data_IF_518361208679
#
_entry.id   IF_518361208679
#
_cell.length_a   1.000
_cell.length_b   1.000
_cell.length_c   1.000
_cell.angle_alpha   90.00
_cell.angle_beta   90.00
_cell.angle_gamma   90.00
#
_symmetry.space_group_name_H-M   'P 1'
#
loop_
_entity.id
_entity.type
_entity.pdbx_description
1 polymer ?
#
# COMPACT_ATOMS: atom_id res chain seq x y z
N UNK A 1 -17.43 -3.02 -24.79
CA UNK A 1 -15.83 -2.66 -23.58
C UNK A 1 -14.56 -2.46 -24.75
N UNK A 2 -14.51 -1.17 -24.56
CA UNK A 2 -13.17 -0.83 -25.52
C UNK A 2 -11.78 -1.44 -24.86
N UNK A 3 -10.74 -1.27 -25.99
CA UNK A 3 -9.17 -1.60 -25.34
C UNK A 3 -9.21 -0.85 -23.84
N UNK A 4 -9.66 0.36 -23.88
CA UNK A 4 -9.07 1.14 -22.89
C UNK A 4 -9.87 0.80 -21.67
N UNK A 5 -11.07 -0.11 -21.52
CA UNK A 5 -11.58 -0.26 -20.79
C UNK A 5 -10.76 -1.84 -20.00
N UNK A 6 -9.96 -2.52 -20.93
CA UNK A 6 -9.37 -3.69 -20.16
C UNK A 6 -8.17 -3.22 -19.90
N UNK A 7 -7.64 -2.14 -19.82
CA UNK A 7 -5.73 -2.05 -19.70
C UNK A 7 -6.64 -1.43 -18.16
N UNK A 8 -7.80 -0.71 -18.55
CA UNK A 8 -7.81 -0.45 -16.98
C UNK A 8 -8.12 -1.47 -15.71
N UNK A 9 -8.96 -2.65 -16.66
CA UNK A 9 -9.51 -3.86 -16.02
C UNK A 9 -8.16 -4.42 -15.20
N UNK A 10 -6.93 -4.24 -16.19
CA UNK A 10 -5.79 -4.80 -16.06
C UNK A 10 -4.93 -4.11 -14.68
N UNK A 11 -5.10 -2.59 -14.73
CA UNK A 11 -3.91 -1.85 -13.80
C UNK A 11 -4.92 -2.28 -12.29
N UNK A 12 -6.41 -2.44 -12.33
CA UNK A 12 -6.85 -2.45 -11.51
C UNK A 12 -6.76 -4.01 -10.70
N UNK A 13 -6.42 -5.09 -11.51
CA UNK A 13 -6.08 -6.20 -10.90
C UNK A 13 -4.44 -6.38 -10.37
N UNK A 14 -3.64 -5.70 -11.46
CA UNK A 14 -2.20 -5.53 -10.94
C UNK A 14 -2.18 -4.81 -9.78
N UNK A 15 -2.80 -3.45 -9.61
CA UNK A 15 -3.02 -2.89 -8.12
C UNK A 15 -3.11 -3.45 -7.09
N UNK A 16 -4.39 -4.75 -7.19
CA UNK A 16 -4.72 -5.91 -6.36
C UNK A 16 -3.43 -6.78 -6.19
N UNK A 17 -2.81 -6.74 -6.70
CA UNK A 17 -1.21 -7.78 -6.70
C UNK A 17 -0.70 -7.51 -5.49
N UNK A 18 -0.54 -8.01 -4.27
CA UNK A 18 0.64 -7.54 -3.16
C UNK A 18 2.14 -7.65 -3.73
N UNK A 19 3.25 -6.63 -3.86
CA UNK A 19 4.21 -6.73 -4.34
C UNK A 19 4.30 -5.79 -5.59
N UNK A 20 2.87 -6.21 -6.60
CA UNK A 20 2.38 -4.63 -7.74
C UNK A 20 2.02 -3.49 -7.23
N UNK A 21 3.51 -2.71 -6.98
CA UNK A 21 2.34 -1.33 -5.56
C UNK A 21 2.22 -1.00 -7.04
N UNK A 22 1.27 0.30 -6.76
CA UNK A 22 0.86 1.48 -7.39
C UNK A 22 2.18 2.37 -7.90
N UNK A 23 3.45 2.56 -7.26
CA UNK A 23 4.09 2.85 -7.41
C UNK A 23 5.09 2.14 -9.09
N UNK A 24 4.74 0.96 -9.28
CA UNK A 24 5.29 0.46 -10.20
C UNK A 24 3.83 0.43 -11.64
N UNK A 25 2.87 0.27 -11.46
CA UNK A 25 1.45 0.03 -12.14
C UNK A 25 0.97 1.19 -12.45
N UNK A 26 1.29 2.54 -11.84
CA UNK A 26 1.02 3.76 -12.29
C UNK A 26 1.93 4.22 -13.39
N UNK A 27 3.38 4.45 -13.35
CA UNK A 27 4.23 4.47 -14.60
C UNK A 27 3.80 3.47 -15.49
N UNK A 28 3.63 2.07 -15.33
CA UNK A 28 3.06 1.28 -16.73
C UNK A 28 2.39 1.54 -17.20
N UNK A 29 0.85 1.73 -16.62
CA UNK A 29 0.07 1.84 -17.17
C UNK A 29 -0.04 3.19 -18.07
N UNK A 30 0.02 4.48 -17.38
CA UNK A 30 0.69 5.51 -18.30
C UNK A 30 1.37 5.62 -19.51
N UNK A 31 2.86 4.66 -19.34
CA UNK A 31 3.34 4.22 -20.74
C UNK A 31 3.03 4.03 -21.66
N UNK A 32 1.81 2.66 -21.54
CA UNK A 32 0.91 2.03 -22.12
C UNK A 32 -0.41 2.88 -22.60
N UNK A 33 -0.12 4.39 -22.64
CA UNK A 33 -0.96 4.80 -23.25
C UNK A 33 -1.96 5.68 -22.32
N UNK A 34 -2.60 4.99 -21.20
CA UNK A 34 -3.54 4.69 -20.77
C UNK A 34 -3.84 6.25 -19.62
N UNK A 35 -5.03 6.91 -19.54
CA UNK A 35 -5.29 7.85 -19.51
C UNK A 35 -4.34 8.16 -17.62
N UNK A 36 -3.26 9.16 -17.56
CA UNK A 36 -2.91 9.11 -15.58
C UNK A 36 -4.20 9.42 -14.91
N UNK A 37 -5.10 9.92 -14.78
CA UNK A 37 -6.11 10.29 -13.97
C UNK A 37 -7.01 8.90 -13.55
N UNK A 38 -6.96 8.47 -14.45
CA UNK A 38 -7.86 6.95 -14.31
C UNK A 38 -6.54 5.70 -14.22
N UNK A 39 -5.79 6.11 -14.50
CA UNK A 39 -5.18 4.75 -14.10
C UNK A 39 -4.58 5.34 -12.48
N UNK A 40 -4.22 6.35 -11.83
CA UNK A 40 -3.91 6.44 -10.60
C UNK A 40 -5.27 6.31 -9.69
N UNK A 41 -6.40 6.40 -10.22
CA UNK A 41 -7.56 5.93 -9.44
C UNK A 41 -7.82 4.73 -9.44
N UNK A 42 -7.46 3.69 -10.28
CA UNK A 42 -8.15 2.11 -10.35
C UNK A 42 -6.49 1.78 -9.43
N UNK A 43 -5.22 1.71 -9.94
CA UNK A 43 -4.21 1.45 -9.26
C UNK A 43 -4.70 1.62 -7.66
N UNK A 44 -4.90 2.75 -6.93
CA UNK A 44 -5.23 3.10 -5.33
C UNK A 44 -6.34 2.38 -4.94
N UNK A 45 -7.50 1.74 -5.74
CA UNK A 45 -8.46 1.45 -5.73
C UNK A 45 -8.26 -0.33 -5.24
N UNK A 46 -7.78 -0.38 -6.28
CA UNK A 46 -7.02 -2.39 -6.06
C UNK A 46 -6.19 -2.44 -5.33
N UNK A 47 -5.20 -1.37 -5.00
CA UNK A 47 -4.28 -1.40 -3.89
C UNK A 47 -4.92 -1.00 -2.17
N UNK A 48 -5.71 -0.49 -2.46
CA UNK A 48 -6.14 -0.05 -0.90
C UNK A 48 -7.15 -1.12 -0.16
N UNK A 49 -8.00 -1.90 -1.73
CA UNK A 49 -8.55 -3.34 -0.98
C UNK A 49 -7.51 -4.18 -0.06
N UNK A 50 -6.18 -4.43 -1.29
CA UNK A 50 -5.56 -5.50 -0.60
C UNK A 50 -4.79 -5.05 0.94
N UNK A 51 -4.32 -3.75 0.92
CA UNK A 51 -3.75 -2.77 2.12
C UNK A 51 -5.15 -3.33 3.32
N UNK A 52 -6.16 -2.73 2.98
CA UNK A 52 -7.07 -2.91 3.99
C UNK A 52 -7.27 -4.48 4.47
N UNK A 53 -7.18 -5.74 3.46
CA UNK A 53 -7.08 -6.79 3.55
C UNK A 53 -6.09 -7.63 4.92
N UNK A 54 -5.27 -6.85 4.20
CA UNK A 54 -3.81 -7.19 5.62
C UNK A 54 -3.63 -6.87 6.24
N UNK A 55 -4.03 -5.26 6.46
CA UNK A 55 -4.57 -4.64 8.02
C UNK A 55 -5.19 -5.63 8.89
N UNK A 56 -6.44 -5.67 8.20
CA UNK A 56 -6.99 -6.60 9.75
C UNK A 56 -6.52 -7.72 9.52
N UNK A 57 -6.80 -8.57 8.63
CA UNK A 57 -6.50 -10.42 8.61
C UNK A 57 -5.07 -10.36 9.73
N UNK A 58 -4.02 -9.08 10.10
CA UNK A 58 -2.94 -8.66 10.83
C UNK A 58 -3.56 -8.87 12.17
N UNK A 59 -4.77 -7.84 12.10
CA UNK A 59 -5.19 -7.30 13.25
C UNK A 59 -6.00 -8.89 13.90
N UNK A 60 -6.64 -9.58 13.01
CA UNK A 60 -7.33 -11.07 13.52
C UNK A 60 -6.18 -11.79 14.54
N UNK A 61 -5.21 -12.01 13.98
CA UNK A 61 -3.88 -12.96 13.99
C UNK A 61 -3.09 -12.40 15.01
N UNK A 62 -2.71 -10.76 15.52
CA UNK A 62 -2.27 -10.34 16.21
C UNK A 62 -3.29 -10.50 17.74
N UNK A 63 -4.55 -10.40 17.78
CA UNK A 63 -5.33 -10.46 18.56
C UNK A 63 -5.43 -12.20 19.17
N UNK A 64 -5.53 -12.77 17.70
CA UNK A 64 -5.08 -14.37 18.35
C UNK A 64 -4.16 -14.95 19.13
N UNK A 65 -2.74 -14.22 18.67
CA UNK A 65 -1.54 -14.53 19.52
C UNK A 65 -2.51 -14.04 21.39
N UNK A 66 -2.12 -12.84 21.11
CA UNK A 66 -2.67 -12.09 22.49
C UNK A 66 -2.96 -12.72 23.60
N UNK A 67 -4.61 -13.37 22.71
CA UNK A 67 -5.40 -14.24 23.40
C UNK A 67 -5.01 -15.48 24.40
N UNK A 68 -4.23 -16.23 23.26
CA UNK A 68 -3.60 -17.61 23.46
C UNK A 68 -1.97 -16.99 24.53
N UNK A 69 -1.84 -16.12 24.66
CA UNK A 69 -0.88 -15.65 25.87
C UNK A 69 -1.72 -14.93 27.22
N UNK A 70 -2.59 -14.02 27.26
CA UNK A 70 -3.65 -14.29 28.34
C UNK A 70 -3.72 -15.89 28.71
N UNK A 71 -4.36 -16.65 27.93
CA UNK A 71 -4.55 -17.41 28.53
C UNK A 71 -3.51 -19.04 28.85
N UNK A 72 -2.56 -18.79 28.68
CA UNK A 72 -1.13 -19.20 29.56
C UNK A 72 -0.54 -18.55 30.97
N UNK A 73 -1.94 -17.52 31.25
CA UNK A 73 -1.39 -16.60 32.15
C UNK A 73 -0.01 -15.34 32.15
N UNK A 74 0.34 -15.48 30.54
CA UNK A 74 1.34 -14.34 30.32
C UNK A 74 0.83 -12.73 30.03
N UNK A 75 1.53 -12.20 29.92
CA UNK A 75 1.16 -10.26 29.28
C UNK A 75 0.57 -10.76 27.97
N UNK A 76 -0.37 -9.82 27.85
CA UNK A 76 -0.69 -9.86 26.62
C UNK A 76 0.25 -9.77 25.48
N UNK A 77 0.73 -8.81 25.72
CA UNK A 77 2.06 -8.63 24.54
C UNK A 77 3.22 -9.00 25.36
N UNK A 78 4.12 -9.50 24.75
CA UNK A 78 6.04 -9.57 25.51
C UNK A 78 6.32 -8.36 25.41
N UNK A 79 7.25 -8.38 26.57
CA UNK A 79 8.17 -7.23 27.25
C UNK A 79 8.85 -6.47 25.76
N UNK A 80 9.37 -7.76 24.90
CA UNK A 80 10.24 -7.58 23.76
C UNK A 80 9.02 -6.72 22.89
N UNK A 81 8.24 -6.92 22.77
CA UNK A 81 7.43 -5.79 22.03
C UNK A 81 7.11 -5.00 22.60
N UNK A 82 6.11 -5.07 23.50
CA UNK A 82 5.68 -3.24 24.11
C UNK A 82 6.92 -2.43 23.82
N UNK A 83 8.06 -3.08 23.75
CA UNK A 83 9.38 -1.74 23.82
C UNK A 83 9.38 -1.37 22.35
N UNK A 84 8.80 -1.97 21.08
CA UNK A 84 9.20 -2.11 19.82
C UNK A 84 8.05 -0.99 19.33
N UNK A 85 6.78 -1.24 20.27
CA UNK A 85 5.58 -0.42 20.00
C UNK A 85 5.71 0.64 20.79
N UNK A 86 6.38 1.39 21.62
CA UNK A 86 7.49 2.08 21.93
C UNK A 86 7.77 3.01 21.44
N UNK A 87 8.84 2.75 20.81
CA UNK A 87 9.53 3.01 19.74
C UNK A 87 9.06 3.19 18.51
N UNK A 88 7.77 2.42 18.24
CA UNK A 88 6.89 2.87 16.92
C UNK A 88 5.62 3.77 16.94
N UNK A 89 5.87 4.16 18.72
CA UNK A 89 4.27 4.96 18.96
C UNK A 89 4.21 6.44 18.79
N UNK A 90 5.22 7.42 18.67
CA UNK A 90 5.39 8.61 18.03
C UNK A 90 5.88 8.84 16.60
N UNK A 91 6.38 8.43 15.68
CA UNK A 91 6.65 8.43 14.40
C UNK A 91 7.08 7.10 13.57
N UNK A 92 6.42 5.78 14.16
CA UNK A 92 6.81 4.60 13.47
C UNK A 92 5.87 4.68 12.72
N UNK A 93 4.84 4.70 12.75
CA UNK A 93 3.46 4.55 11.60
C UNK A 93 3.66 5.43 10.75
N UNK A 94 3.87 6.92 11.04
CA UNK A 94 4.31 7.80 9.62
C UNK A 94 5.25 7.30 8.84
N UNK A 95 6.12 7.10 9.47
CA UNK A 95 7.31 6.95 8.53
C UNK A 95 7.61 5.21 7.94
N UNK A 96 6.84 4.28 8.74
CA UNK A 96 6.28 2.98 7.45
C UNK A 96 5.44 3.66 7.09
N UNK A 97 4.37 4.50 7.01
CA UNK A 97 3.31 4.72 5.73
C UNK A 97 4.35 5.37 4.62
N UNK A 98 5.27 6.42 5.08
CA UNK A 98 5.79 7.04 3.78
C UNK A 98 6.55 6.40 3.34
N UNK A 99 7.86 5.78 3.84
CA UNK A 99 8.71 4.45 3.40
C UNK A 99 8.59 3.16 3.16
N UNK A 100 7.47 2.87 3.71
CA UNK A 100 7.12 1.07 3.80
C UNK A 100 6.54 0.99 2.85
N UNK A 101 6.08 1.74 1.72
CA UNK A 101 5.32 1.54 0.45
C UNK A 101 6.99 0.92 -0.88
N UNK A 102 7.95 1.91 -0.51
CA UNK A 102 9.41 1.86 -1.12
C UNK A 102 9.73 0.49 -0.64
N UNK A 103 10.29 0.65 0.74
CA UNK A 103 10.79 -0.26 1.11
C UNK A 103 10.64 -1.85 1.37
N UNK A 104 9.25 -1.99 1.45
CA UNK A 104 8.84 -3.59 2.43
C UNK A 104 7.74 -3.63 1.11
N UNK A 105 6.65 -2.54 0.24
CA UNK A 105 5.34 -2.49 -0.02
C UNK A 105 4.19 -2.13 1.08
N UNK A 106 3.01 -2.00 0.41
CA UNK A 106 2.41 -1.39 1.08
C UNK A 106 1.00 -2.29 1.95
N UNK A 107 0.87 -3.18 1.55
CA UNK A 107 0.14 -4.09 2.41
C UNK A 107 1.21 -4.71 3.57
N UNK A 108 2.50 -5.25 3.24
CA UNK A 108 2.96 -5.66 4.26
C UNK A 108 3.74 -4.18 5.09
N UNK A 109 3.74 -3.20 4.73
CA UNK A 109 3.88 -2.18 5.80
C UNK A 109 2.60 -2.00 6.91
N UNK A 110 1.04 -1.81 6.15
CA UNK A 110 -0.05 -1.88 6.63
C UNK A 110 0.23 -2.96 7.87
N UNK A 111 0.21 -4.22 7.09
CA UNK A 111 0.62 -5.25 8.41
C UNK A 111 1.16 -5.20 9.38
N UNK A 112 2.79 -4.77 9.29
CA UNK A 112 3.62 -4.48 10.36
C UNK A 112 3.45 -3.40 10.71
N UNK A 113 2.37 -2.35 10.92
CA UNK A 113 2.04 -1.15 11.28
C UNK A 113 0.98 -2.14 12.56
N UNK A 114 0.13 -2.88 11.87
CA UNK A 114 -0.93 -3.43 12.41
C UNK A 114 -0.16 -4.68 13.82
N UNK A 115 0.78 -5.10 13.17
CA UNK A 115 1.10 -6.30 13.96
C UNK A 115 2.04 -5.51 15.10
N UNK A 116 2.47 -4.44 14.92
CA UNK A 116 3.23 -3.08 15.67
C UNK A 116 2.29 -2.61 16.63
N UNK A 117 1.24 -3.31 16.67
CA UNK A 117 -0.08 -2.56 17.72
C UNK A 117 -1.04 -1.67 17.28
N UNK A 118 -0.33 -0.69 15.70
CA UNK A 118 -1.87 0.13 15.19
C UNK A 118 -2.95 -0.50 14.95
N UNK A 119 -4.11 0.29 15.02
CA UNK A 119 -5.19 -0.05 14.71
C UNK A 119 -5.54 -0.10 13.17
N UNK A 120 -6.40 -1.16 12.40
CA UNK A 120 -6.31 -1.75 11.16
C UNK A 120 -6.90 -0.30 10.33
N UNK A 121 -7.70 0.37 10.70
CA UNK A 121 -8.24 1.32 10.37
C UNK A 121 -7.36 2.65 10.09
N UNK A 122 -6.49 3.14 10.77
CA UNK A 122 -5.75 3.66 11.30
C UNK A 122 -4.10 3.68 10.12
N UNK A 123 -4.03 2.46 10.21
CA UNK A 123 -2.44 1.76 9.71
C UNK A 123 -3.07 1.59 7.80
N UNK A 124 -4.29 1.22 7.64
CA UNK A 124 -4.68 1.18 6.27
C UNK A 124 -4.98 2.70 5.51
N UNK A 125 -5.64 3.63 6.51
CA UNK A 125 -5.59 4.98 6.00
C UNK A 125 -4.82 5.74 5.56
N UNK A 126 -3.31 5.89 6.38
CA UNK A 126 -2.17 6.28 6.31
C UNK A 126 -1.19 5.35 5.56
N UNK A 127 -1.22 4.61 4.96
CA UNK A 127 -0.50 3.64 4.30
C UNK A 127 -1.27 4.04 2.44
N UNK A 128 -2.70 4.24 2.73
CA UNK A 128 -3.45 4.12 1.69
C UNK A 128 -3.24 5.95 1.54
N UNK A 129 -2.92 6.88 1.85
CA UNK A 129 -3.10 8.19 1.63
C UNK A 129 -1.45 8.17 1.43
N UNK A 130 -0.30 7.50 1.85
CA UNK A 130 1.42 7.68 1.06
C UNK A 130 1.16 7.05 -0.34
N UNK A 131 0.76 5.70 -0.34
CA UNK A 131 0.38 5.18 -1.67
C UNK A 131 -0.22 6.27 -2.25
N UNK A 132 -1.51 6.88 -2.55
CA UNK A 132 -2.02 7.69 -3.06
C UNK A 132 -1.36 9.27 -3.81
N UNK A 133 -0.53 9.45 -2.58
CA UNK A 133 0.60 10.54 -2.98
C UNK A 133 1.69 10.45 -3.79
N UNK A 134 2.41 8.71 -3.44
CA UNK A 134 3.43 8.47 -4.43
C UNK A 134 3.25 8.34 -5.79
N UNK A 135 1.65 7.98 -5.85
CA UNK A 135 1.46 7.49 -7.27
C UNK A 135 0.64 8.62 -8.11
N UNK A 136 0.45 9.59 -7.23
CA UNK A 136 -0.32 11.07 -8.12
C UNK A 136 1.42 11.80 -8.09
N UNK A 137 2.27 11.84 -7.65
CA UNK A 137 3.72 12.08 -7.66
C UNK A 137 4.31 11.50 -8.97
N UNK A 138 4.17 10.71 -8.82
CA UNK A 138 4.81 9.68 -10.39
C UNK A 138 4.31 9.84 -11.46
N UNK A 139 2.81 9.79 -11.28
CA UNK A 139 1.61 10.26 -12.62
C UNK A 139 2.00 11.64 -13.24
N UNK A 140 2.23 12.73 -12.31
CA UNK A 140 2.37 14.38 -12.39
C UNK A 140 3.62 14.16 -13.05
N UNK A 141 4.98 13.85 -12.01
CA UNK A 141 6.25 13.69 -13.21
C UNK A 141 6.13 13.27 -14.38
N UNK A 142 5.49 11.98 -14.24
CA UNK A 142 5.65 11.59 -15.67
C UNK A 142 4.47 12.73 -17.46
N UNK A 143 3.87 13.03 -16.30
CA UNK A 143 2.98 13.94 -17.03
C UNK A 143 3.93 15.60 -17.88
N UNK A 144 4.03 15.52 -16.79
CA UNK A 144 4.95 16.48 -16.73
C UNK A 144 6.83 16.93 -17.26
N UNK A 145 6.96 15.97 -17.67
CA UNK A 145 8.47 15.22 -18.45
C UNK A 145 7.46 14.99 -20.09
N UNK A 146 6.37 15.07 -20.18
CA UNK A 146 5.84 14.46 -21.20
C UNK A 146 6.41 12.63 -21.54
N UNK A 147 6.51 12.03 -20.90
CA UNK A 147 6.90 10.59 -21.08
C UNK A 147 5.36 9.73 -21.12
N UNK A 148 5.35 9.94 -22.82
CA UNK A 148 4.14 9.40 -23.33
C UNK A 148 4.76 8.19 -24.18
N UNK A 149 4.31 7.49 -24.58
CA UNK A 149 4.94 6.38 -25.80
C UNK A 149 4.86 6.82 -27.07
N UNK A 150 4.38 8.50 -27.71
CA UNK A 150 4.56 8.74 -28.74
C UNK A 150 6.34 9.42 -28.51
N UNK A 151 7.49 9.43 -27.57
CA UNK A 151 8.77 9.84 -27.62
C UNK A 151 9.16 8.38 -28.25
N UNK A 152 8.83 7.44 -27.85
CA UNK A 152 9.36 6.23 -28.31
C UNK A 152 9.66 5.35 -29.80
N UNK A 153 8.70 6.16 -30.59
CA UNK A 153 8.74 5.88 -31.51
C UNK A 153 9.21 7.12 -33.12
N UNK A 154 9.50 7.73 -32.05
CA UNK A 154 10.53 8.79 -33.41
C UNK A 154 12.19 8.82 -33.18
N UNK A 155 12.52 7.54 -32.65
CA UNK A 155 14.02 7.69 -32.44
C UNK A 155 14.66 5.89 -33.55
#
# INVERSE_FOLDING_TARGET
MNIEDWGLLGVFIAGAIPWMEAIAVVPSGIALGLNPYATVIAAAIGNAITIFLFAFLSDKIRQRIINRRISKGKSGDSAKFEKALKAFDKYGVYGMAFLGPIIIGTQFAAAASVAAGVKPLRASLLVTTSMAVWASLIAFVMVALDINFEVLQER
#
